data_IF_174282949772
#
_entry.id   IF_174282949772
#
_cell.length_a   1.000
_cell.length_b   1.000
_cell.length_c   1.000
_cell.angle_alpha   90.00
_cell.angle_beta   90.00
_cell.angle_gamma   90.00
#
_symmetry.space_group_name_H-M   'P 1'
#
loop_
_entity.id
_entity.type
_entity.pdbx_description
1 polymer ?
#
# COMPACT_ATOMS: atom_id res chain seq x y z
N UNK A 1 -2.01 1.38 -9.39
CA UNK A 1 -0.79 0.51 -9.84
C UNK A 1 -0.11 -0.62 -10.44
N UNK A 2 0.45 -0.68 -11.17
CA UNK A 2 0.57 -1.76 -12.16
C UNK A 2 1.53 -2.39 -11.63
N UNK A 3 1.57 -3.96 -11.42
CA UNK A 3 2.44 -4.37 -9.88
C UNK A 3 2.99 -5.80 -11.04
N UNK A 4 4.12 -5.87 -11.21
CA UNK A 4 5.18 -6.93 -11.80
C UNK A 4 6.16 -7.77 -11.03
N UNK A 5 5.93 -7.76 -9.72
CA UNK A 5 7.03 -8.19 -8.76
C UNK A 5 6.49 -9.77 -8.47
N UNK A 6 6.78 -10.61 -9.44
CA UNK A 6 6.54 -12.66 -8.72
C UNK A 6 7.18 -12.55 -7.92
N UNK A 7 6.97 -13.28 -6.70
CA UNK A 7 7.48 -13.49 -5.62
C UNK A 7 7.42 -12.46 -4.56
N UNK A 8 7.11 -10.91 -4.66
CA UNK A 8 6.92 -9.92 -3.87
C UNK A 8 5.63 -9.72 -3.90
N UNK A 9 4.51 -9.46 -2.69
CA UNK A 9 3.59 -8.54 -2.70
C UNK A 9 3.48 -7.34 -1.93
N UNK A 10 2.95 -6.78 -2.65
CA UNK A 10 3.54 -5.81 -2.49
C UNK A 10 1.43 -4.73 -1.74
N UNK A 11 2.24 -4.26 -0.78
CA UNK A 11 1.04 -3.61 -0.24
C UNK A 11 1.40 -2.13 0.29
N UNK A 12 -0.27 -1.40 0.34
CA UNK A 12 0.22 -0.31 1.30
C UNK A 12 -0.05 -0.80 2.39
N UNK A 13 -0.12 0.06 3.62
CA UNK A 13 -0.52 0.20 4.76
C UNK A 13 0.04 1.37 5.82
N UNK A 14 -0.76 1.57 7.07
CA UNK A 14 -0.59 2.35 7.69
C UNK A 14 1.17 2.97 8.36
N UNK A 15 1.56 1.94 9.36
CA UNK A 15 2.94 1.63 9.54
C UNK A 15 4.06 1.50 8.81
N UNK A 16 5.39 2.48 9.07
CA UNK A 16 6.76 2.50 8.52
C UNK A 16 7.32 0.99 8.62
N UNK A 17 8.45 0.86 7.66
CA UNK A 17 8.99 -0.34 7.84
C UNK A 17 8.56 -1.31 7.38
N UNK A 18 8.81 -2.41 8.06
CA UNK A 18 8.40 -4.28 7.70
C UNK A 18 6.77 -4.33 7.34
N UNK A 19 6.65 -5.30 7.01
CA UNK A 19 5.01 -5.48 6.65
C UNK A 19 4.56 -5.61 8.11
N UNK A 20 3.31 -5.52 8.05
CA UNK A 20 2.95 -5.41 9.49
C UNK A 20 0.98 -5.92 8.76
N UNK A 21 0.79 -7.09 8.93
CA UNK A 21 -0.81 -7.48 8.33
C UNK A 21 -1.50 -6.85 9.12
N UNK A 22 -1.73 -6.33 10.97
CA UNK A 22 -2.71 -5.65 11.09
C UNK A 22 -2.83 -3.98 10.76
N UNK A 23 -1.94 -3.52 9.92
CA UNK A 23 -1.81 -2.18 9.43
C UNK A 23 -2.46 -2.21 8.23
N UNK A 24 -2.59 -3.14 7.29
CA UNK A 24 -2.27 -2.98 5.62
C UNK A 24 -4.14 -2.68 5.37
N UNK A 25 -3.83 -1.57 4.80
CA UNK A 25 -5.15 -1.24 4.19
C UNK A 25 -6.02 -1.98 3.15
N UNK A 26 -7.29 -2.10 3.72
CA UNK A 26 -8.64 -3.13 2.58
C UNK A 26 -9.34 -2.14 1.58
N UNK A 27 -10.13 -2.86 1.44
CA UNK A 27 -11.50 -2.35 0.34
C UNK A 27 -11.72 -1.25 1.04
N UNK A 28 -12.56 -1.36 1.98
CA UNK A 28 -12.89 0.22 2.85
C UNK A 28 -12.07 0.55 3.20
N UNK A 29 -10.60 1.15 2.97
CA UNK A 29 -9.87 2.03 2.89
C UNK A 29 -9.75 2.48 1.93
N UNK A 30 -10.70 2.01 0.77
CA UNK A 30 -10.46 2.62 -0.45
C UNK A 30 -9.36 1.71 -1.79
N UNK A 31 -8.44 0.66 -1.05
CA UNK A 31 -7.54 -0.29 -1.99
C UNK A 31 -8.13 -1.72 -2.40
N UNK A 32 -8.18 -1.46 -3.62
CA UNK A 32 -8.62 -2.53 -3.91
C UNK A 32 -7.14 -3.62 -4.95
N UNK A 33 -7.10 -5.01 -4.30
CA UNK A 33 -5.98 -6.14 -4.56
C UNK A 33 -4.87 -5.56 -3.73
N UNK A 34 -4.71 -5.10 -2.72
CA UNK A 34 -3.65 -5.20 -2.20
C UNK A 34 -3.29 -6.46 -1.72
N UNK A 35 -1.23 -6.14 -1.78
CA UNK A 35 -1.31 -7.07 -1.76
C UNK A 35 -0.89 -8.22 -3.38
N UNK A 36 -0.96 -7.87 -4.41
CA UNK A 36 -0.83 -8.10 -5.35
C UNK A 36 0.80 -8.25 -5.37
N UNK A 37 1.07 -9.49 -6.19
CA UNK A 37 2.53 -9.19 -6.66
C UNK A 37 2.70 -9.43 -8.01
N UNK A 38 1.59 -9.54 -8.80
CA UNK A 38 1.47 -9.09 -10.30
C UNK A 38 -0.03 -8.93 -10.43
N UNK A 39 -0.31 -7.85 -11.16
CA UNK A 39 -1.66 -7.44 -11.20
C UNK A 39 -1.46 -5.90 -11.08
N UNK A 40 -3.05 -5.60 -11.26
CA UNK A 40 -3.16 -3.82 -10.95
C UNK A 40 -4.15 -3.49 -9.08
N UNK A 41 -3.20 -2.94 -8.67
CA UNK A 41 -3.87 -2.43 -7.30
C UNK A 41 -4.47 -0.77 -7.26
N UNK A 42 -5.52 -0.86 -7.35
CA UNK A 42 -6.48 0.11 -7.03
C UNK A 42 -6.14 1.02 -5.67
N UNK A 43 -6.07 2.19 -5.53
CA UNK A 43 -5.95 3.06 -4.37
C UNK A 43 -6.71 4.28 -5.03
N UNK A 44 -7.97 4.49 -4.30
CA UNK A 44 -9.33 5.53 -4.35
C UNK A 44 -8.79 6.37 -2.99
N UNK A 45 -8.25 7.34 -3.01
CA UNK A 45 -8.43 8.23 -1.84
C UNK A 45 -9.32 8.67 -1.44
N UNK A 46 -9.84 8.84 0.30
CA UNK A 46 -11.05 9.53 0.71
C UNK A 46 -10.78 10.67 1.71
N UNK A 47 -11.80 11.48 2.26
CA UNK A 47 -11.28 12.59 3.16
C UNK A 47 -10.82 11.90 4.13
N UNK A 48 -10.85 10.73 5.02
CA UNK A 48 -10.53 10.08 5.67
C UNK A 48 -9.10 9.31 5.58
N UNK A 49 -8.54 9.20 4.38
CA UNK A 49 -7.39 8.95 3.84
C UNK A 49 -6.15 9.57 5.03
N UNK A 50 -5.24 8.36 5.36
CA UNK A 50 -4.10 9.70 6.11
C UNK A 50 -2.88 10.20 4.62
N UNK A 51 -2.57 11.28 5.40
CA UNK A 51 -1.37 11.81 4.34
C UNK A 51 -0.33 11.70 4.10
N UNK A 52 0.31 10.27 5.55
CA UNK A 52 1.18 9.43 5.03
C UNK A 52 1.00 8.26 4.92
N UNK A 53 1.52 7.81 4.40
CA UNK A 53 1.09 6.29 3.94
C UNK A 53 2.55 5.25 3.91
N UNK A 54 2.30 3.93 4.18
CA UNK A 54 3.35 3.34 3.78
C UNK A 54 3.69 2.64 2.71
N UNK A 55 4.53 2.18 1.49
CA UNK A 55 4.27 0.83 0.83
C UNK A 55 5.68 -0.47 1.13
N UNK A 56 5.23 -1.56 0.94
CA UNK A 56 6.08 -2.59 1.97
C UNK A 56 5.85 -4.16 1.03
N UNK A 57 7.38 -4.23 0.89
CA UNK A 57 7.06 -6.25 0.05
C UNK A 57 7.08 -6.78 1.28
N UNK A 58 6.17 -7.92 0.92
CA UNK A 58 5.76 -8.38 2.67
C UNK A 58 6.76 -9.79 2.98
N UNK A 59 7.33 -10.05 1.65
CA UNK A 59 8.81 -10.69 1.53
C UNK A 59 10.37 -10.43 2.12
N UNK A 60 10.30 -9.19 2.11
CA UNK A 60 11.29 -8.40 1.75
C UNK A 60 11.22 -6.91 2.98
N UNK A 61 11.47 -7.00 4.02
CA UNK A 61 11.31 -5.95 4.93
C UNK A 61 11.83 -4.40 4.16
N UNK A 62 13.23 -4.96 3.73
CA UNK A 62 13.91 -3.76 3.52
C UNK A 62 13.34 -2.74 2.14
N UNK A 63 12.59 -3.42 1.34
CA UNK A 63 11.87 -3.00 0.44
C UNK A 63 10.50 -2.62 0.76
N UNK A 64 10.99 -1.21 1.41
CA UNK A 64 9.56 -0.39 1.78
C UNK A 64 9.51 1.27 1.20
N UNK A 65 8.59 2.61 1.36
CA UNK A 65 8.74 3.51 1.35
C UNK A 65 7.61 3.98 1.58
N UNK A 66 7.69 5.30 1.46
CA UNK A 66 6.67 6.23 1.88
C UNK A 66 5.92 6.74 0.75
N UNK A 67 4.41 7.04 1.04
CA UNK A 67 3.76 7.32 -0.14
C UNK A 67 2.91 8.51 1.05
N UNK A 68 3.26 9.61 0.08
CA UNK A 68 2.16 11.32 0.46
C UNK A 68 1.60 11.58 -0.22
N UNK A 69 0.82 11.64 0.37
CA UNK A 69 -0.75 12.01 -0.26
C UNK A 69 -1.31 14.26 -0.16
N UNK A 70 -1.26 14.35 -0.96
CA UNK A 70 -1.57 15.87 -0.97
C UNK A 70 -2.98 16.60 -1.56
N UNK A 71 -3.44 17.20 -0.34
CA UNK A 71 -5.00 17.56 -0.59
C UNK A 71 -5.17 18.09 -2.00
N UNK A 72 -6.08 17.66 -2.69
CA UNK A 72 -6.55 18.36 -4.12
C UNK A 72 -7.59 19.71 -3.88
N UNK A 73 -7.16 20.52 -4.24
CA UNK A 73 -7.80 21.78 -3.83
C UNK A 73 -8.62 22.19 -5.48
#
# INVERSE_FOLDING_TARGET
FNVNASGHPFYFQTSSGAFNGANVLNSGDGVTNNGAAVGVIKFETKFTTQNTLYYVCQNHSSMNGTVVIYPSI
#
